data_IF_168052228036
#
_entry.id   IF_168052228036
#
_cell.length_a   1.000
_cell.length_b   1.000
_cell.length_c   1.000
_cell.angle_alpha   90.00
_cell.angle_beta   90.00
_cell.angle_gamma   90.00
#
_symmetry.space_group_name_H-M   'P 1'
#
loop_
_entity.id
_entity.type
_entity.pdbx_description
1 polymer ?
#
# COMPACT_ATOMS: atom_id res chain seq x y z
N UNK A 1 -20.10 -31.66 -18.14
CA UNK A 1 -20.55 -29.71 -16.97
C UNK A 1 -19.07 -29.30 -16.67
N UNK A 2 -18.64 -28.72 -17.30
CA UNK A 2 -17.66 -27.58 -16.22
C UNK A 2 -18.44 -26.57 -15.93
N UNK A 3 -17.65 -25.81 -15.00
CA UNK A 3 -17.84 -24.41 -14.19
C UNK A 3 -17.97 -24.06 -12.50
N UNK A 4 -17.56 -25.09 -11.91
CA UNK A 4 -17.25 -24.58 -10.46
C UNK A 4 -16.21 -24.03 -9.97
N UNK A 5 -15.48 -23.81 -10.64
CA UNK A 5 -13.64 -23.37 -10.36
C UNK A 5 -13.09 -21.90 -10.27
N UNK A 6 -14.09 -21.41 -12.09
CA UNK A 6 -14.11 -20.09 -11.59
C UNK A 6 -14.78 -18.56 -10.97
N UNK A 7 -15.24 -19.19 -10.17
CA UNK A 7 -16.45 -18.28 -9.16
C UNK A 7 -15.92 -18.18 -7.84
N UNK A 8 -14.95 -19.10 -7.58
CA UNK A 8 -14.69 -18.62 -6.11
C UNK A 8 -13.62 -18.06 -6.28
N UNK A 9 -12.34 -18.07 -7.22
CA UNK A 9 -11.29 -18.02 -7.49
C UNK A 9 -11.49 -16.15 -7.79
N UNK A 10 -12.18 -15.74 -8.57
CA UNK A 10 -12.34 -14.36 -9.04
C UNK A 10 -13.11 -13.67 -7.60
N UNK A 11 -13.83 -14.78 -7.17
CA UNK A 11 -13.96 -13.75 -5.97
C UNK A 11 -13.08 -13.36 -4.97
N UNK A 12 -12.19 -14.32 -4.59
CA UNK A 12 -11.58 -13.65 -3.64
C UNK A 12 -10.09 -12.71 -4.10
N UNK A 13 -9.55 -12.78 -5.78
CA UNK A 13 -8.83 -12.17 -6.31
C UNK A 13 -9.57 -10.41 -6.17
N UNK A 14 -11.13 -10.06 -6.80
CA UNK A 14 -11.78 -9.17 -6.23
C UNK A 14 -12.10 -8.37 -4.97
N UNK A 15 -11.81 -9.29 -3.78
CA UNK A 15 -11.88 -8.38 -2.35
C UNK A 15 -10.09 -8.12 -2.15
N UNK A 16 -9.16 -9.12 -2.43
CA UNK A 16 -8.07 -8.49 -2.46
C UNK A 16 -7.44 -7.28 -3.47
N UNK A 17 -8.36 -6.89 -4.22
CA UNK A 17 -8.29 -6.02 -5.12
C UNK A 17 -8.85 -5.06 -4.54
N UNK A 18 -10.35 -5.03 -3.80
CA UNK A 18 -11.38 -4.10 -3.13
C UNK A 18 -10.00 -3.61 -1.71
N UNK A 19 -9.47 -4.69 -1.41
CA UNK A 19 -8.48 -4.50 0.03
C UNK A 19 -7.35 -3.58 -0.37
N UNK A 20 -7.19 -3.88 -1.65
CA UNK A 20 -5.73 -2.97 -2.39
C UNK A 20 -6.93 -1.48 -2.53
N UNK A 21 -7.70 -1.10 -3.00
CA UNK A 21 -8.10 0.11 -3.50
C UNK A 21 -8.27 0.82 -1.58
N UNK A 22 -9.12 0.43 -0.79
CA UNK A 22 -8.94 0.77 0.36
C UNK A 22 -7.27 1.49 0.80
N UNK A 23 -6.60 0.17 1.14
CA UNK A 23 -4.93 0.64 1.30
C UNK A 23 -4.53 1.94 0.78
N UNK A 24 -4.85 1.68 -0.44
CA UNK A 24 -4.46 2.83 -1.81
C UNK A 24 -4.98 4.10 -1.27
N UNK A 25 -5.74 4.24 -1.03
CA UNK A 25 -6.92 5.39 -0.84
C UNK A 25 -6.69 6.14 0.84
N UNK A 26 -6.20 5.01 1.34
CA UNK A 26 -5.43 5.70 2.78
C UNK A 26 -4.14 6.15 2.41
N UNK A 27 -3.20 5.48 1.87
CA UNK A 27 -1.92 5.26 1.55
C UNK A 27 -2.06 7.37 1.13
N UNK A 28 -3.02 7.27 0.19
CA UNK A 28 -2.99 8.12 -0.50
C UNK A 28 -3.33 9.32 0.56
N UNK A 29 -4.22 9.37 1.12
CA UNK A 29 -4.29 10.41 2.89
C UNK A 29 -2.94 10.45 3.33
N UNK A 30 -2.62 9.49 3.41
CA UNK A 30 -1.42 9.48 4.14
C UNK A 30 -0.59 10.76 3.91
N UNK A 31 -0.29 10.23 2.05
CA UNK A 31 0.71 10.87 1.46
C UNK A 31 0.75 12.74 1.43
N UNK A 32 -0.90 12.94 1.65
CA UNK A 32 -1.23 13.92 1.19
C UNK A 32 -0.70 14.71 2.88
N UNK A 33 -1.43 13.81 3.99
CA UNK A 33 -1.45 14.84 5.92
C UNK A 33 0.50 14.66 5.86
N UNK A 34 1.19 13.87 5.38
CA UNK A 34 2.75 14.18 5.40
C UNK A 34 3.63 15.30 4.32
N UNK A 35 2.38 15.58 3.28
CA UNK A 35 2.98 16.62 2.57
C UNK A 35 2.74 18.03 3.67
N UNK A 36 1.53 18.14 3.67
CA UNK A 36 1.00 19.28 5.20
C UNK A 36 2.10 19.32 6.14
N UNK A 37 2.14 18.20 6.80
CA UNK A 37 3.32 18.19 7.55
C UNK A 37 4.95 18.78 7.72
N UNK A 38 5.43 18.18 6.10
CA UNK A 38 6.97 19.02 5.74
C UNK A 38 6.64 20.47 5.54
N UNK A 39 5.36 20.89 5.24
CA UNK A 39 5.49 22.53 5.39
C UNK A 39 5.37 23.45 6.33
N UNK A 40 4.50 22.21 7.49
CA UNK A 40 4.73 22.92 8.55
C UNK A 40 5.80 22.41 9.46
N UNK A 41 7.06 22.14 8.96
CA UNK A 41 7.95 21.67 9.54
C UNK A 41 8.01 20.32 10.59
N UNK A 42 7.01 19.80 10.91
CA UNK A 42 6.37 18.78 11.26
C UNK A 42 7.42 17.16 10.68
N UNK A 43 8.53 17.27 10.74
CA UNK A 43 9.29 16.09 10.14
C UNK A 43 8.65 14.97 11.03
N UNK A 44 8.43 14.78 12.02
CA UNK A 44 8.13 13.07 12.93
C UNK A 44 6.86 12.77 12.32
N UNK A 45 5.88 13.61 12.17
CA UNK A 45 4.27 13.51 11.81
C UNK A 45 4.70 13.14 10.14
N UNK A 46 5.57 13.78 9.42
CA UNK A 46 5.97 13.01 8.09
C UNK A 46 6.45 11.88 7.65
N UNK A 47 6.91 11.94 8.84
CA UNK A 47 7.92 10.67 8.73
C UNK A 47 6.88 8.96 8.88
N UNK A 48 6.11 9.44 10.01
CA UNK A 48 5.04 8.23 10.37
C UNK A 48 4.00 8.34 9.60
N UNK A 49 3.56 9.54 8.75
CA UNK A 49 2.36 9.27 7.81
C UNK A 49 2.81 8.49 6.34
N UNK A 50 4.35 8.92 6.23
CA UNK A 50 5.02 7.76 4.84
C UNK A 50 5.27 6.67 5.31
N UNK A 51 5.59 6.00 6.51
CA UNK A 51 5.33 4.81 7.16
C UNK A 51 4.35 4.32 6.57
N UNK A 52 3.18 4.61 7.30
CA UNK A 52 1.67 4.23 7.36
C UNK A 52 1.47 3.96 5.46
N UNK A 53 1.67 4.83 5.01
CA UNK A 53 1.89 4.68 3.47
C UNK A 53 2.75 3.59 2.61
N UNK A 54 3.39 3.22 3.22
CA UNK A 54 4.78 2.43 2.80
C UNK A 54 3.67 0.80 3.25
N UNK A 55 3.74 0.87 4.90
CA UNK A 55 2.93 -0.27 5.30
C UNK A 55 1.32 -0.50 4.18
N UNK A 56 0.56 0.63 4.02
CA UNK A 56 -0.95 0.55 3.35
C UNK A 56 -0.37 -0.87 2.00
N UNK A 57 1.09 -0.31 1.51
CA UNK A 57 1.04 -1.13 -0.03
C UNK A 57 1.13 -2.23 0.61
N UNK A 58 2.23 -2.89 1.21
CA UNK A 58 2.50 -4.16 1.77
C UNK A 58 1.26 -5.19 2.69
N UNK A 59 0.61 -4.36 3.44
CA UNK A 59 -1.23 -4.79 3.31
C UNK A 59 -1.45 -5.21 2.05
N UNK A 60 -1.67 -4.49 0.92
CA UNK A 60 -2.36 -4.82 0.05
C UNK A 60 -1.53 -6.14 -0.74
N UNK A 61 -0.03 -5.80 -0.57
CA UNK A 61 0.90 -7.33 -1.09
C UNK A 61 0.34 -8.61 -0.15
N UNK A 62 0.38 -8.18 0.71
CA UNK A 62 0.05 -9.77 1.94
C UNK A 62 -1.31 -10.20 1.36
N UNK A 63 -2.56 -9.50 1.32
CA UNK A 63 -3.69 -9.46 0.58
C UNK A 63 -4.14 -11.06 -0.06
N UNK A 64 -3.16 -10.66 -0.83
CA UNK A 64 -3.10 -12.11 -1.75
C UNK A 64 -2.15 -13.60 -1.33
N UNK A 65 -1.26 -13.20 -0.27
CA UNK A 65 -0.58 -14.33 0.54
C UNK A 65 -1.15 -14.71 1.43
N UNK A 66 -2.58 -14.50 1.76
CA UNK A 66 -3.09 -15.11 2.69
C UNK A 66 -3.48 -16.42 2.06
N UNK A 67 -3.84 -16.46 1.05
CA UNK A 67 -4.38 -18.33 0.23
C UNK A 67 -3.09 -18.49 -0.49
N UNK A 68 -2.88 -19.89 -0.14
CA UNK A 68 -1.75 -20.94 -0.81
C UNK A 68 -2.13 -20.60 -2.51
N UNK A 69 -1.26 -20.56 -3.67
CA UNK A 69 -1.17 -20.13 -5.27
C UNK A 69 -2.03 -18.86 -5.65
N UNK A 70 -2.22 -17.87 -5.34
CA UNK A 70 -2.50 -16.98 -5.67
C UNK A 70 -1.51 -15.80 -5.08
N UNK A 71 -1.01 -15.03 -6.37
CA UNK A 71 -0.09 -13.64 -6.09
C UNK A 71 -0.66 -12.10 -7.06
N UNK A 72 0.14 -11.58 -5.73
CA UNK A 72 -0.61 -10.26 -6.34
C UNK A 72 -0.61 -9.29 -7.63
N UNK A 73 -1.56 -9.43 -8.96
CA UNK A 73 -1.56 -8.55 -9.90
C UNK A 73 -0.97 -7.48 -9.73
N UNK A 74 -0.04 -6.55 -8.55
CA UNK A 74 0.11 -5.18 -8.02
C UNK A 74 1.63 -5.16 -7.55
N UNK A 75 2.17 -6.82 -7.31
CA UNK A 75 3.52 -6.73 -6.75
C UNK A 75 4.56 -5.76 -7.34
N UNK A 76 4.41 -5.77 -8.44
CA UNK A 76 5.92 -4.60 -8.79
C UNK A 76 5.50 -3.45 -8.55
N UNK A 77 4.13 -2.94 -8.51
CA UNK A 77 3.51 -1.49 -8.25
C UNK A 77 3.92 -1.18 -6.52
N UNK A 78 3.28 -2.46 -6.00
CA UNK A 78 3.62 -2.39 -4.59
C UNK A 78 4.93 -1.77 -3.94
N UNK A 79 6.16 -2.77 -4.94
CA UNK A 79 7.50 -2.54 -4.37
C UNK A 79 8.38 -1.12 -4.51
N UNK A 80 7.69 -0.72 -6.20
CA UNK A 80 7.39 0.82 -6.56
C UNK A 80 7.53 1.94 -5.99
N UNK A 81 5.97 1.95 -5.49
CA UNK A 81 5.33 2.39 -4.26
C UNK A 81 6.45 2.78 -2.90
N UNK A 82 6.83 1.20 -2.11
CA UNK A 82 7.40 0.90 -1.17
C UNK A 82 9.18 2.00 -1.65
N UNK A 83 9.18 1.79 -2.40
CA UNK A 83 11.11 2.41 -2.66
C UNK A 83 10.52 4.09 -2.85
N UNK A 84 9.61 4.15 -3.49
CA UNK A 84 9.46 5.85 -3.28
C UNK A 84 9.59 6.29 -1.69
N UNK A 85 8.37 5.70 -1.01
CA UNK A 85 8.24 5.92 0.27
C UNK A 85 9.69 5.74 0.90
N UNK A 86 10.41 4.97 1.16
CA UNK A 86 12.16 4.79 1.69
C UNK A 86 12.73 5.75 1.26
N UNK A 87 12.45 6.47 -0.06
CA UNK A 87 13.35 7.44 -0.54
C UNK A 87 12.71 8.86 0.11
N UNK A 88 11.30 8.99 0.55
CA UNK A 88 11.10 9.88 1.27
C UNK A 88 11.01 10.23 2.52
N UNK A 89 10.95 8.63 3.28
CA UNK A 89 11.69 8.68 4.56
C UNK A 89 12.79 8.83 5.02
N UNK A 90 13.62 8.81 3.83
CA UNK A 90 15.18 9.13 3.93
C UNK A 90 15.59 10.73 4.13
N UNK A 91 14.70 11.53 3.23
CA UNK A 91 14.53 12.61 3.15
C UNK A 91 14.11 13.32 4.56
N UNK A 92 13.19 13.20 4.77
CA UNK A 92 12.00 13.40 6.40
C UNK A 92 13.22 13.33 7.13
N UNK A 93 13.80 11.89 7.36
CA UNK A 93 14.95 12.21 8.54
C UNK A 93 16.20 13.08 8.59
N UNK A 94 16.60 13.43 6.88
CA UNK A 94 17.70 14.35 6.77
C UNK A 94 17.24 15.91 7.81
N UNK A 95 15.73 16.38 7.85
CA UNK A 95 15.23 17.73 7.75
C UNK A 95 15.18 17.53 9.34
N UNK A 96 14.25 16.60 9.88
CA UNK A 96 14.52 15.85 11.68
C UNK A 96 14.78 14.79 12.29
#
# INVERSE_FOLDING_TARGET
>A
MKDEGASSNDSYINQCLSDCLNEYSDAVNNLRQSSTALEEQSYMDANEFVSAAMTDSDTCEDAFGEKPGYESPLTERNDYFAKLCSNSLAIAKLLG
#
